data_IF_348070057207
#
_entry.id   IF_348070057207
#
_cell.length_a   1.000
_cell.length_b   1.000
_cell.length_c   1.000
_cell.angle_alpha   90.00
_cell.angle_beta   90.00
_cell.angle_gamma   90.00
#
_symmetry.space_group_name_H-M   'P 1'
#
loop_
_entity.id
_entity.type
_entity.pdbx_description
1 polymer ?
#
# COMPACT_ATOMS: atom_id res chain seq x y z
N UNK A 1 -15.19 -4.24 12.22
CA UNK A 1 -15.12 -3.23 13.67
C UNK A 1 -14.38 -2.47 12.55
N UNK A 2 -15.37 -0.95 13.15
CA UNK A 2 -14.71 0.45 12.23
C UNK A 2 -13.46 0.78 13.14
N UNK A 3 -12.21 1.07 12.26
CA UNK A 3 -11.25 1.67 12.49
C UNK A 3 -11.45 3.22 12.93
N UNK A 4 -10.52 3.41 13.99
CA UNK A 4 -10.84 5.07 14.70
C UNK A 4 -10.45 6.11 13.08
N UNK A 5 -11.25 6.98 13.25
CA UNK A 5 -11.02 7.99 12.47
C UNK A 5 -9.19 8.59 12.36
N UNK A 6 -8.18 8.14 13.31
CA UNK A 6 -6.79 8.69 13.00
C UNK A 6 -6.00 7.69 12.39
N UNK A 7 -6.52 6.19 13.30
CA UNK A 7 -5.71 5.21 12.19
C UNK A 7 -6.48 4.72 10.59
N UNK A 8 -7.69 5.14 10.27
CA UNK A 8 -7.88 5.27 8.78
C UNK A 8 -7.05 6.40 8.43
N UNK A 9 -7.10 7.64 8.92
CA UNK A 9 -6.09 8.22 8.10
C UNK A 9 -5.38 8.35 8.12
N UNK A 10 -4.67 7.41 8.73
CA UNK A 10 -2.89 7.18 8.88
C UNK A 10 -2.52 6.13 7.29
N UNK A 11 -3.35 5.15 7.25
CA UNK A 11 -3.31 4.06 6.55
C UNK A 11 -4.04 4.67 5.52
N UNK A 12 -4.88 5.52 4.95
CA UNK A 12 -4.95 5.86 3.85
C UNK A 12 -3.63 7.01 3.06
N UNK A 13 -3.28 7.49 3.76
CA UNK A 13 -1.77 8.16 3.41
C UNK A 13 -0.64 6.95 3.36
N UNK A 14 -0.81 5.95 3.91
CA UNK A 14 0.49 4.83 3.52
C UNK A 14 0.13 4.16 2.73
N UNK A 15 -1.01 3.92 2.47
CA UNK A 15 -1.69 3.49 1.25
C UNK A 15 -1.06 4.02 -0.22
N UNK A 16 -1.42 5.84 -0.31
CA UNK A 16 -0.69 6.63 -0.99
C UNK A 16 0.88 6.76 -1.70
N UNK A 17 1.85 6.41 -0.05
CA UNK A 17 2.99 6.23 -0.31
C UNK A 17 3.20 4.91 -1.05
N UNK A 18 2.46 3.87 -0.43
CA UNK A 18 2.88 2.52 -1.14
C UNK A 18 2.49 2.69 -2.52
N UNK A 19 1.82 3.06 -2.37
CA UNK A 19 1.31 3.08 -4.77
C UNK A 19 2.37 4.08 -5.27
N UNK A 20 3.09 4.80 -4.53
CA UNK A 20 4.11 5.87 -5.35
C UNK A 20 5.28 4.96 -5.43
N UNK A 21 5.39 4.44 -4.50
CA UNK A 21 6.87 2.97 -4.29
C UNK A 21 6.72 1.89 -5.57
N UNK A 22 5.45 1.56 -5.54
CA UNK A 22 4.95 0.91 -6.38
C UNK A 22 5.14 0.99 -8.23
N UNK A 23 4.84 2.30 -7.95
CA UNK A 23 5.21 2.99 -9.64
C UNK A 23 6.54 3.13 -9.68
N UNK A 24 7.65 3.54 -8.82
CA UNK A 24 8.90 3.52 -9.17
C UNK A 24 9.71 1.77 -8.91
N UNK A 25 9.38 1.23 -8.15
CA UNK A 25 9.96 0.05 -8.43
C UNK A 25 8.95 -0.94 -9.65
N UNK A 26 8.00 -0.73 -10.30
CA UNK A 26 7.60 -0.92 -11.66
C UNK A 26 9.13 -0.69 -12.91
N UNK A 27 9.67 0.21 -12.42
CA UNK A 27 10.63 0.71 -13.85
C UNK A 27 11.63 0.22 -13.65
N UNK A 28 12.66 -0.05 -11.97
CA UNK A 28 13.84 0.20 -11.42
C UNK A 28 13.95 -1.47 -10.83
N UNK A 29 12.78 -2.35 -10.18
CA UNK A 29 12.81 -3.45 -9.42
C UNK A 29 12.36 -4.39 -9.93
N UNK A 30 12.89 -5.53 -9.83
CA UNK A 30 12.61 -7.07 -9.91
C UNK A 30 11.41 -7.44 -9.32
N UNK A 31 10.75 -8.12 -11.53
CA UNK A 31 8.80 -8.05 -10.68
C UNK A 31 8.54 -8.97 -9.47
N UNK A 32 9.24 -9.45 -9.02
CA UNK A 32 8.97 -9.80 -7.39
C UNK A 32 8.81 -9.11 -6.17
N UNK A 33 9.08 -7.86 -6.65
CA UNK A 33 9.31 -6.49 -5.69
C UNK A 33 8.39 -6.49 -5.87
N UNK A 34 7.67 -5.61 -7.08
CA UNK A 34 6.63 -5.33 -7.67
C UNK A 34 5.22 -6.28 -6.94
N UNK A 35 5.35 -7.73 -7.19
CA UNK A 35 4.50 -8.10 -6.67
C UNK A 35 4.13 -8.34 -5.43
N UNK A 36 5.00 -7.65 -4.67
CA UNK A 36 4.95 -8.34 -3.08
C UNK A 36 4.30 -6.50 -2.90
N UNK A 37 4.89 -5.49 -3.55
CA UNK A 37 4.12 -4.18 -2.88
C UNK A 37 2.75 -4.35 -3.33
N UNK A 38 2.33 -5.11 -4.19
CA UNK A 38 0.78 -5.02 -4.73
C UNK A 38 0.41 -6.03 -3.61
N UNK A 39 0.85 -6.89 -3.77
CA UNK A 39 0.30 -7.49 -2.01
C UNK A 39 -0.40 -6.78 -0.54
N UNK A 40 0.97 -6.37 -0.31
CA UNK A 40 0.83 -5.20 0.80
C UNK A 40 -0.58 -4.01 0.60
N UNK A 41 -0.34 -3.28 -0.55
CA UNK A 41 -1.70 -2.55 -0.74
C UNK A 41 -2.35 -2.73 -0.88
N UNK A 42 -2.76 -4.67 -1.50
CA UNK A 42 -4.10 -5.19 -1.39
C UNK A 42 -4.75 -5.54 0.13
N UNK A 43 -3.67 -5.87 1.13
CA UNK A 43 -3.97 -6.00 2.39
C UNK A 43 -3.95 -5.14 3.57
N UNK A 44 -3.83 -3.81 2.73
CA UNK A 44 -4.27 -2.74 3.30
C UNK A 44 -5.73 -1.89 3.00
N UNK A 45 -6.21 -2.49 2.21
CA UNK A 45 -7.44 -2.49 1.60
C UNK A 45 -8.60 -3.40 2.09
N UNK A 46 -8.04 -4.53 2.69
CA UNK A 46 -8.60 -5.66 3.14
C UNK A 46 -9.01 -5.08 4.33
N UNK A 47 -8.27 -4.43 5.28
CA UNK A 47 -8.40 -4.13 6.89
C UNK A 47 -9.13 -2.39 6.49
N UNK A 48 -9.19 -1.53 5.97
CA UNK A 48 -9.91 -0.72 5.27
C UNK A 48 -11.01 -0.98 4.66
#
# INVERSE_FOLDING_TARGET
MALSEQTSESLKKAEIHLRDALAFAARVEKPYIVRELGSIIAHLDNIQ
#
